data_IF_933490481128
#
_entry.id   IF_933490481128
#
_cell.length_a   1.000
_cell.length_b   1.000
_cell.length_c   1.000
_cell.angle_alpha   90.00
_cell.angle_beta   90.00
_cell.angle_gamma   90.00
#
_symmetry.space_group_name_H-M   'P 1'
#
loop_
_entity.id
_entity.type
_entity.pdbx_description
1 polymer ?
#
# COMPACT_ATOMS: atom_id res chain seq x y z
N UNK A 1 -29.08 -3.57 14.38
CA UNK A 1 -28.32 -3.92 13.36
C UNK A 1 -26.84 -3.77 13.69
N UNK A 2 -26.17 -4.70 14.54
CA UNK A 2 -24.93 -4.66 14.75
C UNK A 2 -24.55 -5.57 14.93
N UNK A 3 -24.90 -6.98 14.54
CA UNK A 3 -23.69 -8.47 14.38
C UNK A 3 -23.03 -8.29 12.83
N UNK A 4 -22.51 -7.53 12.24
CA UNK A 4 -21.71 -7.63 10.82
C UNK A 4 -20.18 -7.30 11.22
N UNK A 5 -20.21 -6.42 12.13
CA UNK A 5 -18.70 -6.00 12.37
C UNK A 5 -18.22 -6.99 13.43
N UNK A 6 -18.61 -7.94 14.29
CA UNK A 6 -18.80 -8.90 15.20
C UNK A 6 -18.08 -10.52 14.78
N UNK A 7 -17.13 -10.24 13.09
CA UNK A 7 -16.55 -11.28 12.83
C UNK A 7 -15.24 -11.63 13.56
N UNK A 8 -15.43 -12.55 13.91
CA UNK A 8 -14.50 -12.92 15.44
C UNK A 8 -13.76 -13.06 14.59
N UNK A 9 -12.23 -11.86 15.19
CA UNK A 9 -10.66 -11.92 14.43
C UNK A 9 -9.99 -12.80 15.48
N UNK A 10 -10.17 -13.98 14.58
CA UNK A 10 -8.90 -14.60 14.69
C UNK A 10 -7.54 -14.58 14.24
N UNK A 11 -7.04 -13.50 14.84
CA UNK A 11 -5.80 -13.06 14.28
C UNK A 11 -5.02 -14.06 13.20
N UNK A 12 -5.16 -12.99 11.96
CA UNK A 12 -4.37 -13.52 11.35
C UNK A 12 -3.35 -12.31 11.20
N UNK A 13 -2.65 -12.73 12.07
CA UNK A 13 -1.80 -10.71 12.37
C UNK A 13 -0.11 -12.01 12.51
N UNK A 14 0.66 -11.20 12.91
CA UNK A 14 2.06 -12.13 12.78
C UNK A 14 1.99 -11.90 14.67
N UNK A 15 2.40 -13.27 15.55
CA UNK A 15 1.94 -13.36 16.91
C UNK A 15 3.92 -12.87 17.17
N UNK A 16 3.55 -12.04 18.83
CA UNK A 16 4.95 -11.48 18.98
C UNK A 16 5.69 -12.72 20.04
N UNK A 17 6.45 -12.76 20.37
CA UNK A 17 7.44 -13.09 21.48
C UNK A 17 6.86 -12.58 22.45
N UNK A 18 6.45 -13.23 23.74
CA UNK A 18 5.83 -12.40 25.15
C UNK A 18 7.34 -11.79 25.85
N UNK A 19 8.50 -12.48 25.47
CA UNK A 19 9.67 -12.22 25.93
C UNK A 19 10.29 -11.28 25.75
N UNK A 20 10.62 -11.15 24.46
CA UNK A 20 11.72 -10.11 23.63
C UNK A 20 10.72 -9.22 22.59
N UNK A 21 9.80 -9.85 22.21
CA UNK A 21 8.66 -8.72 21.07
C UNK A 21 8.90 -9.16 19.98
N UNK A 22 9.92 -9.93 19.44
CA UNK A 22 10.10 -10.47 18.40
C UNK A 22 9.18 -11.21 17.87
N UNK A 23 9.19 -11.30 15.85
CA UNK A 23 7.96 -11.77 15.61
C UNK A 23 8.29 -12.98 15.66
N UNK A 24 7.02 -14.60 15.56
CA UNK A 24 7.35 -15.50 16.18
C UNK A 24 6.82 -16.57 14.25
N UNK A 25 7.19 -17.22 13.93
CA UNK A 25 7.71 -17.99 13.00
C UNK A 25 6.07 -19.22 13.70
N UNK A 26 4.91 -19.84 13.57
CA UNK A 26 4.07 -20.07 14.15
C UNK A 26 3.84 -21.50 12.93
N UNK A 27 4.47 -22.57 13.33
CA UNK A 27 4.88 -23.86 12.80
C UNK A 27 3.20 -24.89 13.09
N UNK A 28 2.56 -25.41 12.34
CA UNK A 28 1.90 -26.61 12.54
C UNK A 28 1.66 -27.35 13.80
N UNK A 29 3.01 -27.69 14.54
CA UNK A 29 3.01 -27.79 15.73
C UNK A 29 2.77 -27.30 17.05
N UNK A 30 1.90 -27.59 17.72
CA UNK A 30 1.88 -26.96 19.63
C UNK A 30 2.91 -26.72 20.03
N UNK A 31 3.91 -26.22 19.72
CA UNK A 31 5.56 -26.23 20.27
C UNK A 31 6.53 -24.62 19.57
N UNK A 32 5.88 -23.95 20.10
CA UNK A 32 6.52 -22.48 19.20
C UNK A 32 8.00 -22.13 19.94
N UNK A 33 8.78 -21.93 19.15
CA UNK A 33 10.12 -21.29 19.66
C UNK A 33 10.31 -19.88 18.90
N UNK A 34 10.92 -19.38 19.67
CA UNK A 34 11.44 -18.09 19.36
C UNK A 34 13.37 -18.12 18.94
N UNK A 35 13.30 -17.68 17.72
CA UNK A 35 14.25 -17.80 17.21
C UNK A 35 15.54 -16.85 17.85
N UNK A 36 14.72 -15.81 18.52
CA UNK A 36 15.88 -14.81 18.98
C UNK A 36 16.10 -14.87 20.37
N UNK A 37 15.24 -15.27 21.38
CA UNK A 37 15.82 -15.72 22.94
C UNK A 37 15.72 -16.89 23.11
N UNK A 38 15.16 -17.82 21.97
CA UNK A 38 14.95 -19.41 22.90
C UNK A 38 13.39 -19.79 23.08
N UNK A 39 13.23 -18.80 23.87
CA UNK A 39 11.69 -18.92 24.92
C UNK A 39 10.93 -19.81 24.08
N UNK A 40 10.58 -20.72 24.41
CA UNK A 40 9.26 -21.53 24.14
C UNK A 40 7.46 -21.68 24.83
N UNK A 41 7.15 -21.09 23.56
CA UNK A 41 5.85 -21.54 24.15
C UNK A 41 4.94 -22.05 23.47
N UNK A 42 3.26 -21.87 23.56
CA UNK A 42 1.85 -22.51 23.51
C UNK A 42 1.14 -22.01 22.51
N UNK A 43 0.48 -22.09 21.60
CA UNK A 43 -0.54 -21.20 20.91
C UNK A 43 -1.26 -20.85 21.79
N UNK A 44 -1.96 -21.17 22.84
CA UNK A 44 -2.69 -21.11 24.57
C UNK A 44 -2.41 -19.55 24.86
N UNK A 45 -0.68 -19.67 24.89
CA UNK A 45 0.32 -18.26 25.60
C UNK A 45 0.09 -17.21 25.01
N UNK A 46 -0.14 -17.17 23.85
CA UNK A 46 0.14 -16.13 22.80
C UNK A 46 -1.36 -15.25 22.95
N UNK A 47 -1.22 -13.83 23.36
CA UNK A 47 -2.03 -12.83 23.54
C UNK A 47 -3.06 -13.06 22.20
N UNK A 48 -4.43 -12.49 22.40
CA UNK A 48 -4.97 -12.28 21.01
C UNK A 48 -4.82 -10.63 20.76
N UNK A 49 -4.30 -10.81 19.39
CA UNK A 49 -4.09 -9.25 19.20
C UNK A 49 -5.24 -8.72 18.35
N UNK A 50 -6.07 -8.30 18.80
CA UNK A 50 -7.54 -6.98 18.66
C UNK A 50 -6.80 -5.67 17.79
N UNK A 51 -7.04 -5.12 16.38
CA UNK A 51 -6.85 -3.90 16.05
C UNK A 51 -8.32 -2.81 16.13
N UNK A 52 -8.55 -2.05 16.67
CA UNK A 52 -9.61 -1.03 16.90
C UNK A 52 -9.02 -0.08 15.57
N UNK A 53 -9.66 0.12 14.50
CA UNK A 53 -9.42 1.47 14.04
C UNK A 53 -10.24 2.23 13.82
N UNK A 54 -10.33 3.78 13.95
CA UNK A 54 -11.52 4.42 13.82
C UNK A 54 -10.85 5.38 12.68
N UNK A 55 -11.85 5.95 11.77
CA UNK A 55 -11.51 7.11 10.87
C UNK A 55 -12.30 7.82 11.42
N UNK A 56 -12.05 9.66 10.93
CA UNK A 56 -12.20 10.89 11.05
C UNK A 56 -13.38 10.80 10.14
N UNK A 57 -14.76 11.47 10.57
CA UNK A 57 -15.04 12.38 8.75
C UNK A 57 -14.24 12.78 8.46
N UNK A 58 -13.64 12.34 6.65
CA UNK A 58 -13.34 13.29 5.63
C UNK A 58 -13.87 14.49 5.77
N UNK A 59 -13.08 15.70 6.14
CA UNK A 59 -13.77 17.07 5.14
C UNK A 59 -13.76 16.93 4.04
N UNK A 60 -15.01 17.38 3.82
CA UNK A 60 -15.38 17.61 2.06
C UNK A 60 -14.15 18.48 1.49
N UNK A 61 -13.63 17.62 0.62
CA UNK A 61 -12.71 18.56 -0.38
C UNK A 61 -13.16 20.04 -0.72
N UNK A 62 -11.92 20.70 -1.08
CA UNK A 62 -11.92 22.28 -1.58
C UNK A 62 -12.87 22.20 -2.95
N UNK A 63 -12.44 21.00 -3.42
CA UNK A 63 -12.77 20.53 -5.04
C UNK A 63 -14.23 20.59 -5.38
N UNK A 64 -14.71 19.38 -3.84
CA UNK A 64 -16.28 19.28 -4.04
C UNK A 64 -17.33 20.49 -4.19
N UNK A 65 -16.61 21.60 -3.26
CA UNK A 65 -17.76 23.02 -3.13
C UNK A 65 -17.19 24.12 -4.18
N UNK A 66 -16.00 24.51 -5.07
CA UNK A 66 -16.01 24.73 -6.25
C UNK A 66 -17.30 23.63 -6.99
N UNK A 67 -18.12 24.10 -7.22
CA UNK A 67 -18.64 23.45 -8.47
C UNK A 67 -17.67 23.65 -9.54
N UNK A 68 -17.85 22.15 -10.35
CA UNK A 68 -17.06 22.05 -11.30
C UNK A 68 -17.87 22.82 -12.52
N UNK A 69 -17.43 23.99 -12.55
CA UNK A 69 -17.68 24.99 -13.62
C UNK A 69 -16.99 24.14 -14.56
N UNK A 70 -17.15 23.34 -15.22
CA UNK A 70 -15.95 22.54 -16.54
C UNK A 70 -16.13 23.43 -17.59
N UNK A 71 -14.95 24.75 -17.25
CA UNK A 71 -15.25 25.64 -18.55
C UNK A 71 -14.95 24.95 -19.60
N UNK A 72 -15.91 25.15 -20.80
CA UNK A 72 -15.92 24.73 -21.53
C UNK A 72 -14.58 25.04 -22.29
N UNK A 73 -13.29 24.03 -22.35
CA UNK A 73 -12.20 24.81 -22.88
C UNK A 73 -12.03 25.07 -24.05
N UNK A 74 -12.88 25.91 -24.83
CA UNK A 74 -12.44 26.49 -26.20
C UNK A 74 -11.84 26.86 -26.42
N UNK A 75 -10.58 26.36 -26.78
CA UNK A 75 -9.04 26.43 -26.72
C UNK A 75 -8.92 25.27 -28.22
N UNK A 76 -8.34 25.75 -28.69
CA UNK A 76 -7.73 24.95 -30.67
C UNK A 76 -7.27 23.57 -29.70
N UNK A 77 -8.01 22.45 -29.77
CA UNK A 77 -7.38 21.36 -29.09
C UNK A 77 -5.99 21.18 -29.63
N UNK A 78 -5.38 20.77 -28.49
CA UNK A 78 -3.87 20.17 -28.09
C UNK A 78 -3.19 20.18 -29.67
N UNK A 79 -1.88 20.91 -29.81
CA UNK A 79 -0.94 21.10 -30.44
C UNK A 79 -0.21 19.69 -30.57
N UNK A 80 -0.50 19.10 -31.99
CA UNK A 80 0.38 18.01 -32.46
C UNK A 80 1.78 17.76 -32.24
N UNK A 81 2.35 17.75 -31.62
CA UNK A 81 4.08 17.50 -31.95
C UNK A 81 4.48 16.95 -33.36
N UNK A 82 4.45 17.61 -34.67
CA UNK A 82 5.01 16.60 -35.67
C UNK A 82 6.64 16.51 -35.27
N UNK A 83 7.15 15.29 -35.14
CA UNK A 83 8.36 14.74 -34.97
C UNK A 83 8.98 14.62 -36.30
N UNK A 84 9.98 15.77 -36.66
CA UNK A 84 10.96 15.97 -37.76
C UNK A 84 11.92 14.83 -37.32
N UNK A 85 11.73 13.36 -38.38
CA UNK A 85 12.77 12.26 -38.41
C UNK A 85 13.74 13.12 -39.39
N UNK A 86 14.93 13.61 -38.36
CA UNK A 86 15.84 14.48 -39.31
C UNK A 86 16.64 13.37 -40.49
N UNK A 87 16.70 14.28 -41.80
CA UNK A 87 17.43 13.56 -42.52
C UNK A 87 18.87 13.34 -42.30
N UNK A 88 19.08 11.99 -42.14
CA UNK A 88 20.68 11.56 -41.94
C UNK A 88 21.43 11.91 -43.64
N UNK A 89 21.79 13.12 -43.83
CA UNK A 89 22.57 13.36 -44.67
C UNK A 89 23.57 12.56 -44.87
N UNK A 90 23.95 11.55 -45.63
CA UNK A 90 24.91 10.86 -45.93
C UNK A 90 26.00 11.48 -46.85
N UNK A 91 27.48 11.32 -46.36
CA UNK A 91 28.39 11.52 -46.73
C UNK A 91 29.07 12.76 -47.70
N UNK A 92 29.95 13.55 -47.82
CA UNK A 92 30.87 13.54 -48.17
C UNK A 92 32.21 13.86 -47.99
N UNK A 93 33.19 13.43 -48.14
CA UNK A 93 34.62 13.05 -47.71
C UNK A 93 35.22 14.57 -48.21
N UNK A 94 36.10 15.22 -47.77
CA UNK A 94 37.02 16.27 -48.28
C UNK A 94 38.70 16.14 -46.83
N UNK A 95 39.31 15.12 -48.01
CA UNK A 95 40.66 15.05 -47.60
C UNK A 95 41.41 15.52 -47.80
N UNK A 96 42.12 16.11 -47.74
CA UNK A 96 43.74 17.17 -48.08
C UNK A 96 44.31 17.11 -49.56
#
# INVERSE_FOLDING_TARGET
MDAFFARNTASTGPSFCPHCGSILDLPETNSIVCSSCGFTCRYTDLPSLTTVTYSQDRREPKWVKEDIQSQEVTGPSRATVRHAIGAIDSATSTTD
#
